data_IF_158494119809
#
_entry.id   IF_158494119809
#
_cell.length_a   1.000
_cell.length_b   1.000
_cell.length_c   1.000
_cell.angle_alpha   90.00
_cell.angle_beta   90.00
_cell.angle_gamma   90.00
#
_symmetry.space_group_name_H-M   'P 1'
#
loop_
_entity.id
_entity.type
_entity.pdbx_description
1 polymer ?
#
# COMPACT_ATOMS: atom_id res chain seq x y z
N UNK A 1 -30.36 -15.96 -53.76
CA UNK A 1 -30.98 -16.41 -52.70
C UNK A 1 -29.39 -17.22 -51.91
N UNK A 2 -29.67 -16.20 -50.50
CA UNK A 2 -28.35 -17.08 -49.58
C UNK A 2 -27.63 -15.90 -48.80
N UNK A 3 -27.62 -15.34 -47.81
CA UNK A 3 -27.25 -14.68 -47.01
C UNK A 3 -25.69 -14.90 -46.55
N UNK A 4 -24.65 -14.71 -46.10
CA UNK A 4 -24.22 -15.23 -44.86
C UNK A 4 -23.70 -13.95 -44.02
N UNK A 5 -24.00 -12.97 -43.54
CA UNK A 5 -23.29 -12.23 -42.43
C UNK A 5 -22.64 -13.24 -41.29
N UNK A 6 -21.47 -12.10 -40.94
CA UNK A 6 -20.53 -12.99 -39.94
C UNK A 6 -19.78 -11.78 -39.36
N UNK A 7 -20.14 -10.74 -39.00
CA UNK A 7 -19.28 -9.87 -38.10
C UNK A 7 -19.61 -10.35 -36.40
N UNK A 8 -18.51 -10.82 -35.91
CA UNK A 8 -18.50 -11.30 -34.83
C UNK A 8 -18.34 -9.85 -33.52
N UNK A 9 -19.72 -9.47 -33.53
CA UNK A 9 -19.24 -8.39 -32.64
C UNK A 9 -19.22 -8.48 -30.75
N UNK A 10 -18.01 -8.47 -30.32
CA UNK A 10 -17.37 -8.39 -29.25
C UNK A 10 -18.30 -7.83 -28.06
N UNK A 11 -19.27 -8.64 -27.68
CA UNK A 11 -19.86 -7.41 -26.21
C UNK A 11 -19.02 -7.58 -25.05
N UNK A 12 -18.81 -6.46 -24.82
CA UNK A 12 -17.90 -6.97 -23.96
C UNK A 12 -18.34 -5.90 -22.55
N UNK A 13 -19.28 -6.44 -22.38
CA UNK A 13 -20.45 -5.91 -20.83
C UNK A 13 -19.03 -5.43 -19.81
N UNK A 14 -18.52 -4.55 -19.18
CA UNK A 14 -17.76 -4.06 -18.23
C UNK A 14 -18.74 -3.87 -17.36
N UNK A 15 -18.69 -4.65 -15.76
CA UNK A 15 -19.61 -4.23 -15.05
C UNK A 15 -19.14 -3.41 -14.26
N UNK A 16 -19.53 -1.77 -13.80
CA UNK A 16 -18.92 -0.77 -12.80
C UNK A 16 -19.57 -0.81 -11.73
N UNK A 17 -19.31 -1.21 -10.62
CA UNK A 17 -20.09 -1.09 -9.82
C UNK A 17 -18.69 0.30 -8.90
N UNK A 18 -19.82 1.14 -8.23
CA UNK A 18 -20.06 2.37 -7.36
C UNK A 18 -20.03 2.26 -6.08
N UNK A 19 -19.38 2.46 -5.24
CA UNK A 19 -19.31 2.02 -3.95
C UNK A 19 -18.79 3.47 -2.86
N UNK A 20 -19.92 3.78 -2.45
CA UNK A 20 -19.13 5.22 -1.16
C UNK A 20 -17.70 4.70 -0.27
N UNK A 21 -16.75 6.00 -0.14
CA UNK A 21 -15.64 5.05 0.50
C UNK A 21 -15.63 6.23 1.69
N UNK A 22 -15.61 5.32 2.85
CA UNK A 22 -15.49 5.64 3.60
C UNK A 22 -13.71 5.49 4.02
N UNK A 23 -13.08 6.46 3.78
CA UNK A 23 -11.65 6.37 4.57
C UNK A 23 -11.39 5.78 6.08
N UNK A 24 -11.33 4.25 6.20
CA UNK A 24 -10.42 3.73 7.34
C UNK A 24 -9.38 4.37 7.98
N UNK A 25 -9.55 4.91 9.09
CA UNK A 25 -8.33 5.92 9.73
C UNK A 25 -7.50 4.53 10.74
N UNK A 26 -6.32 4.23 9.71
CA UNK A 26 -5.47 3.91 10.17
C UNK A 26 -4.60 4.17 11.27
N UNK A 27 -4.56 3.79 12.32
CA UNK A 27 -3.57 4.74 13.14
C UNK A 27 -2.66 4.18 14.20
N UNK A 28 -2.67 2.13 13.69
CA UNK A 28 -1.92 1.39 14.40
C UNK A 28 -1.16 0.42 13.29
N UNK A 29 -0.44 -0.13 13.44
CA UNK A 29 0.65 -0.91 12.36
C UNK A 29 1.19 -2.12 13.15
N UNK A 30 0.49 -3.12 12.98
CA UNK A 30 1.64 -4.61 13.25
C UNK A 30 2.09 -4.41 12.35
N UNK A 31 3.89 -4.53 12.42
CA UNK A 31 4.90 -5.25 11.75
C UNK A 31 5.32 -6.48 11.67
N UNK A 32 5.30 -7.18 10.42
CA UNK A 32 5.18 -8.25 10.32
C UNK A 32 6.51 -8.76 9.33
N UNK A 33 6.85 -9.88 9.78
CA UNK A 33 8.16 -10.13 8.57
C UNK A 33 7.64 -11.77 7.55
N UNK A 34 7.82 -11.22 6.36
CA UNK A 34 7.66 -11.81 5.09
C UNK A 34 8.59 -11.86 3.79
N UNK A 35 9.87 -12.73 3.82
CA UNK A 35 10.75 -12.73 3.04
C UNK A 35 10.29 -13.34 1.73
N UNK A 36 9.31 -13.77 1.58
CA UNK A 36 8.50 -14.58 0.67
C UNK A 36 7.65 -13.96 -0.27
N UNK A 37 7.26 -12.90 0.33
CA UNK A 37 5.71 -12.30 -0.32
C UNK A 37 5.93 -11.20 -1.36
N UNK A 38 4.93 -11.47 -2.61
CA UNK A 38 5.10 -11.45 -3.73
C UNK A 38 3.67 -10.46 -4.34
N UNK A 39 3.61 -9.03 -4.50
CA UNK A 39 2.55 -8.44 -5.30
C UNK A 39 2.72 -7.03 -6.12
N UNK A 40 3.70 -7.38 -6.99
CA UNK A 40 4.37 -6.44 -8.01
C UNK A 40 3.00 -5.56 -8.73
N UNK A 41 2.09 -6.34 -9.11
CA UNK A 41 0.55 -5.67 -9.61
C UNK A 41 -0.82 -5.79 -8.47
N UNK A 42 -1.65 -5.04 -8.98
CA UNK A 42 -2.73 -5.32 -8.05
C UNK A 42 -3.50 -6.49 -8.53
N UNK A 43 -3.24 -7.65 -7.95
CA UNK A 43 -3.89 -8.95 -8.26
C UNK A 43 -5.15 -9.16 -7.55
N UNK A 44 -6.14 -10.01 -8.07
CA UNK A 44 -7.30 -10.11 -6.99
C UNK A 44 -6.85 -10.91 -6.27
N UNK A 45 -5.93 -11.97 -6.30
CA UNK A 45 -5.28 -13.02 -4.90
C UNK A 45 -4.62 -11.82 -4.12
N UNK A 46 -4.98 -11.69 -2.51
CA UNK A 46 -4.53 -11.19 -1.67
C UNK A 46 -3.90 -11.96 -0.56
N UNK A 47 -4.02 -13.38 -1.05
CA UNK A 47 -4.02 -14.63 0.22
C UNK A 47 -2.67 -14.12 1.43
N UNK A 48 -1.44 -13.94 0.53
CA UNK A 48 -0.58 -14.14 1.49
C UNK A 48 -0.41 -12.55 2.35
N UNK A 49 -1.49 -11.33 2.09
CA UNK A 49 -1.54 -9.96 2.37
C UNK A 49 -2.25 -10.79 3.31
N UNK A 50 -3.63 -10.87 3.14
CA UNK A 50 -5.12 -10.91 4.03
C UNK A 50 -4.27 -12.25 5.10
N UNK A 51 -3.49 -13.03 5.22
CA UNK A 51 -3.21 -13.76 6.06
C UNK A 51 -2.69 -13.34 7.55
N UNK A 52 -1.87 -12.53 6.62
CA UNK A 52 -1.07 -11.10 7.60
C UNK A 52 -1.72 -10.20 8.35
N UNK A 53 -2.66 -10.02 7.54
CA UNK A 53 -3.94 -9.08 7.85
C UNK A 53 -4.72 -9.33 9.33
N UNK A 54 -5.14 -10.78 8.97
CA UNK A 54 -5.60 -11.52 9.91
C UNK A 54 -5.32 -11.42 11.06
N UNK A 55 -3.78 -12.34 11.60
CA UNK A 55 -2.75 -12.01 12.19
C UNK A 55 -2.31 -10.73 13.09
N UNK A 56 -3.27 -9.57 12.73
CA UNK A 56 -2.45 -7.93 12.62
C UNK A 56 -2.89 -7.95 14.62
N UNK A 57 -3.71 -9.20 15.14
CA UNK A 57 -4.43 -8.94 16.49
C UNK A 57 -5.16 -7.19 16.76
N UNK A 58 -5.27 -6.41 17.29
CA UNK A 58 -5.90 -5.19 17.83
C UNK A 58 -5.52 -4.11 16.81
N UNK A 59 -4.22 -4.34 16.09
CA UNK A 59 -3.67 -3.27 15.17
C UNK A 59 -4.82 -3.00 13.82
N UNK A 60 -4.66 -1.59 13.48
CA UNK A 60 -5.74 -1.46 12.44
C UNK A 60 -5.17 -2.33 10.74
N UNK A 61 -3.77 -1.92 10.71
CA UNK A 61 -3.66 -3.05 9.63
C UNK A 61 -1.81 -3.05 9.91
N UNK A 62 -1.29 -3.77 8.94
CA UNK A 62 0.08 -4.37 9.05
C UNK A 62 1.20 -3.48 8.36
N UNK A 63 2.44 -3.95 8.69
CA UNK A 63 3.31 -3.39 7.94
C UNK A 63 4.48 -4.40 7.48
N UNK A 64 4.36 -4.75 6.28
CA UNK A 64 5.28 -5.67 5.75
C UNK A 64 7.01 -5.15 5.63
N UNK A 65 7.83 -6.26 6.74
CA UNK A 65 9.31 -6.19 6.09
C UNK A 65 9.49 -7.23 5.01
N UNK A 66 10.16 -7.14 4.56
CA UNK A 66 10.88 -8.12 3.32
C UNK A 66 12.64 -7.93 3.49
N UNK A 67 13.47 -8.90 3.49
CA UNK A 67 14.61 -8.97 3.60
C UNK A 67 15.33 -7.64 4.23
N UNK A 68 14.71 -7.61 5.30
CA UNK A 68 15.07 -6.55 6.50
C UNK A 68 14.66 -4.93 5.89
N UNK A 69 13.73 -4.97 4.99
CA UNK A 69 13.35 -3.37 4.51
C UNK A 69 11.68 -3.41 4.81
N UNK A 70 11.79 -1.97 5.34
CA UNK A 70 10.44 -1.85 5.03
C UNK A 70 9.02 -1.96 3.67
N UNK A 71 8.31 -1.96 3.42
CA UNK A 71 7.95 -2.28 2.09
C UNK A 71 6.30 -1.42 1.96
N UNK A 72 5.12 -2.01 2.52
CA UNK A 72 3.49 -1.57 2.40
C UNK A 72 2.90 -2.16 3.46
N UNK A 73 1.57 -1.64 3.38
CA UNK A 73 0.71 -2.12 4.44
C UNK A 73 -0.33 -2.80 3.76
N UNK A 74 -1.33 -3.74 4.05
CA UNK A 74 -2.41 -4.45 3.22
C UNK A 74 -2.35 -3.83 2.02
N UNK A 75 -3.41 -2.35 2.37
CA UNK A 75 -3.79 -1.79 0.99
C UNK A 75 -3.14 -0.63 0.49
N UNK A 76 -2.27 0.02 1.31
CA UNK A 76 -1.30 1.24 1.04
C UNK A 76 0.06 1.07 0.95
N UNK A 77 0.75 2.15 0.26
CA UNK A 77 2.01 2.16 0.30
C UNK A 77 1.99 3.79 1.46
N UNK A 78 3.50 3.59 2.30
CA UNK A 78 3.48 4.04 3.36
C UNK A 78 4.57 5.35 2.96
N UNK A 79 4.19 6.61 3.96
CA UNK A 79 5.26 7.45 3.65
C UNK A 79 6.02 8.03 5.28
N UNK A 80 7.22 8.04 5.59
CA UNK A 80 7.68 8.49 7.04
C UNK A 80 8.11 9.91 7.04
N UNK A 81 7.98 10.43 7.96
CA UNK A 81 8.51 12.09 8.23
C UNK A 81 9.72 12.16 8.58
N UNK A 82 10.78 12.94 8.21
CA UNK A 82 11.99 13.05 9.40
C UNK A 82 12.29 14.60 9.05
N UNK A 83 12.33 15.48 9.72
CA UNK A 83 13.03 16.85 9.25
C UNK A 83 12.21 17.82 8.40
N UNK A 84 10.83 17.34 8.53
CA UNK A 84 10.41 17.98 7.94
C UNK A 84 9.57 17.51 6.07
N UNK A 85 10.62 16.04 5.97
CA UNK A 85 10.84 16.00 4.67
C UNK A 85 9.97 14.20 4.82
N UNK A 86 9.34 13.55 3.87
CA UNK A 86 8.80 12.78 3.60
C UNK A 86 9.50 11.93 2.49
N UNK A 87 9.54 10.42 3.32
CA UNK A 87 10.60 9.28 2.65
C UNK A 87 9.17 8.53 2.18
N UNK A 88 9.93 7.55 1.53
CA UNK A 88 8.60 6.33 1.19
C UNK A 88 9.86 5.43 0.28
N UNK A 89 9.46 3.77 1.18
CA UNK A 89 10.18 2.50 0.71
C UNK A 89 10.76 2.58 -0.81
N UNK A 90 11.96 2.57 -1.39
CA UNK A 90 12.12 2.36 -2.65
C UNK A 90 11.70 1.44 -3.05
N UNK A 91 11.26 -0.12 -2.50
CA UNK A 91 11.33 -1.32 -2.87
C UNK A 91 10.22 -1.42 -2.14
N UNK A 92 8.84 -1.15 -2.56
CA UNK A 92 7.34 -1.30 -2.30
C UNK A 92 7.19 -2.50 -2.84
N UNK A 93 6.31 -3.28 -2.23
CA UNK A 93 5.71 -4.89 -3.11
C UNK A 93 4.81 -4.21 -4.37
N UNK A 94 3.98 -2.98 -4.62
CA UNK A 94 3.60 -2.81 -5.22
C UNK A 94 3.94 -1.06 -6.05
N UNK A 95 4.12 -0.84 -6.96
CA UNK A 95 4.38 0.65 -7.07
C UNK A 95 3.16 1.64 -7.53
N UNK A 96 2.57 1.95 -6.45
CA UNK A 96 0.94 2.42 -6.38
C UNK A 96 1.44 3.41 -6.96
N UNK A 97 0.11 3.81 -8.11
CA UNK A 97 -0.07 4.96 -8.66
C UNK A 97 -0.01 6.62 -7.90
N UNK A 98 -0.36 6.43 -6.45
CA UNK A 98 -0.86 7.57 -5.96
C UNK A 98 0.86 7.76 -5.18
N UNK A 99 1.93 6.49 -4.75
CA UNK A 99 3.24 7.03 -4.48
C UNK A 99 3.62 7.73 -5.53
N UNK A 100 3.71 7.16 -7.08
CA UNK A 100 4.66 7.61 -8.48
C UNK A 100 4.18 8.81 -8.20
N UNK A 101 3.05 9.07 -8.43
CA UNK A 101 2.72 10.64 -8.63
C UNK A 101 3.27 11.75 -7.32
N UNK A 102 3.16 11.32 -5.84
CA UNK A 102 3.76 12.39 -5.03
C UNK A 102 5.46 12.03 -5.38
N UNK A 103 6.02 11.35 -5.82
CA UNK A 103 7.29 11.34 -6.30
C UNK A 103 7.59 12.03 -7.19
N UNK A 104 6.85 12.14 -7.95
CA UNK A 104 6.75 13.14 -9.62
C UNK A 104 6.34 14.35 -9.00
N UNK A 105 6.19 14.77 -8.49
CA UNK A 105 5.90 15.81 -7.42
C UNK A 105 6.67 16.52 -6.53
N UNK A 106 7.80 16.08 -6.73
CA UNK A 106 8.25 15.66 -5.28
C UNK A 106 7.96 16.04 -3.90
N UNK A 107 6.83 15.67 -3.48
CA UNK A 107 6.23 15.60 -2.12
C UNK A 107 6.80 14.38 -1.42
N UNK A 108 6.95 13.38 -1.82
CA UNK A 108 7.70 12.27 -1.16
C UNK A 108 9.22 11.80 -1.83
N UNK A 109 10.02 10.96 -1.40
CA UNK A 109 11.61 10.57 -1.67
C UNK A 109 11.55 9.01 -1.85
N UNK A 110 12.02 8.46 -2.83
CA UNK A 110 12.13 6.99 -2.41
C UNK A 110 13.65 6.87 -1.99
N UNK A 111 13.73 5.99 -0.49
CA UNK A 111 14.79 5.61 -0.25
C UNK A 111 14.94 4.26 0.38
N UNK A 112 15.79 3.62 0.59
CA UNK A 112 15.58 1.90 1.26
C UNK A 112 15.27 2.44 3.00
N UNK A 113 14.68 2.19 3.20
CA UNK A 113 13.93 1.94 4.73
C UNK A 113 14.33 0.74 5.21
N UNK A 114 15.68 0.58 5.94
CA UNK A 114 15.28 -1.27 6.91
C UNK A 114 14.31 -0.53 8.29
N UNK A 115 14.15 -1.45 9.08
CA UNK A 115 12.86 -1.30 10.01
C UNK A 115 13.94 -0.78 11.30
N UNK A 116 15.12 -1.09 11.25
CA UNK A 116 16.30 -0.32 12.14
C UNK A 116 16.21 0.95 12.18
N UNK A 117 15.92 1.93 10.84
CA UNK A 117 15.80 3.51 10.40
C UNK A 117 14.45 3.75 11.12
N UNK A 118 13.40 2.96 11.09
CA UNK A 118 12.03 3.80 11.59
C UNK A 118 11.74 4.39 12.80
N UNK A 119 12.69 3.84 13.50
CA UNK A 119 12.56 5.11 15.18
C UNK A 119 13.40 6.09 14.61
N UNK A 120 14.14 6.55 13.77
CA UNK A 120 14.28 8.26 12.96
C UNK A 120 13.36 8.43 12.42
N UNK A 121 12.39 8.18 12.30
CA UNK A 121 11.34 8.98 11.27
C UNK A 121 10.60 9.66 12.88
N UNK A 122 9.85 10.47 12.68
CA UNK A 122 9.07 11.16 13.39
C UNK A 122 7.21 10.38 13.42
N UNK A 123 6.84 10.28 12.24
CA UNK A 123 5.64 10.24 12.05
C UNK A 123 5.42 8.91 10.29
N UNK A 124 4.59 8.77 10.43
CA UNK A 124 4.03 8.13 8.73
C UNK A 124 2.72 8.61 8.55
N UNK A 125 2.46 8.26 6.93
CA UNK A 125 1.34 8.65 6.57
C UNK A 125 0.85 7.22 5.05
N UNK A 126 -0.71 6.67 5.61
CA UNK A 126 -0.47 5.81 4.25
C UNK A 126 -1.30 6.55 3.06
N UNK A 127 -0.49 6.10 2.34
CA UNK A 127 -0.80 6.36 0.05
C UNK A 127 -1.28 5.87 -0.16
N UNK A 128 -2.89 5.86 -0.94
CA UNK A 128 -3.21 4.86 -1.77
C UNK A 128 -3.96 5.74 -3.07
N UNK A 129 -4.41 5.20 -3.72
CA UNK A 129 -5.49 5.93 -4.95
C UNK A 129 -6.61 6.78 -4.40
N UNK A 130 -7.10 6.06 -3.30
CA UNK A 130 -8.20 6.63 -2.52
C UNK A 130 -8.04 7.31 -1.88
N UNK A 131 -6.83 7.37 -1.01
CA UNK A 131 -6.32 8.33 0.16
C UNK A 131 -5.27 8.68 -0.48
N UNK A 132 -5.39 10.20 -0.82
CA UNK A 132 -3.96 11.47 -1.23
C UNK A 132 -3.05 11.66 -0.05
N UNK A 133 -2.56 12.49 0.10
CA UNK A 133 -1.54 12.92 0.72
C UNK A 133 -2.40 13.46 2.59
N UNK A 134 -3.38 14.07 2.34
CA UNK A 134 -4.36 14.58 2.99
C UNK A 134 -4.79 13.76 4.39
N UNK A 135 -4.28 12.31 4.33
CA UNK A 135 -4.94 11.41 5.55
C UNK A 135 -4.20 11.92 6.59
N UNK A 136 -4.61 10.76 7.76
CA UNK A 136 -4.25 10.86 9.12
C UNK A 136 -2.58 10.96 9.00
N UNK A 137 -2.00 11.71 10.09
CA UNK A 137 -0.36 11.35 10.26
C UNK A 137 -0.27 10.97 11.66
N UNK A 138 0.67 9.60 11.63
CA UNK A 138 0.31 9.24 12.79
C UNK A 138 1.79 8.91 13.31
N UNK A 139 1.89 8.94 14.54
CA UNK A 139 3.59 8.97 15.12
C UNK A 139 3.85 7.38 15.03
N UNK A 140 5.07 7.35 14.71
CA UNK A 140 5.72 5.73 14.70
C UNK A 140 5.99 5.04 15.61
N UNK A 141 5.50 5.27 16.87
CA UNK A 141 5.33 4.78 17.97
C UNK A 141 4.56 3.72 17.65
N UNK A 142 3.56 4.03 17.02
CA UNK A 142 2.19 3.01 16.96
C UNK A 142 2.66 2.32 15.79
N UNK A 143 3.40 1.86 15.53
CA UNK A 143 4.32 0.68 14.54
C UNK A 143 4.31 -0.47 15.84
N UNK A 144 3.58 -1.22 16.06
CA UNK A 144 4.22 -2.57 17.23
C UNK A 144 5.15 -3.72 16.32
N UNK A 145 6.05 -4.07 17.00
CA UNK A 145 7.06 -5.09 16.50
C UNK A 145 7.04 -6.48 16.83
N UNK A 146 6.73 -7.50 15.55
CA UNK A 146 6.73 -8.69 15.97
C UNK A 146 7.24 -9.94 15.88
N UNK A 147 8.65 -9.62 16.34
CA UNK A 147 9.54 -10.56 15.99
C UNK A 147 10.85 -10.75 16.62
#
# INVERSE_FOLDING_TARGET
>A
MRSRLWGSEIDVTARVELIPYTPRGVQTLLAVRDDSIEYPHKYRDRSAIDRWFGLRGTCDDILIVKNGEITDTSIANIAFRRNGQWYTPANPLLPGTQRQFLIDIGKIKPIAIRKEDVPSFESFRLINAMVGFEGPEQAVTNIVWQF
#
